data_IF_486809628226
#
_entry.id   IF_486809628226
#
_cell.length_a   1.000
_cell.length_b   1.000
_cell.length_c   1.000
_cell.angle_alpha   90.00
_cell.angle_beta   90.00
_cell.angle_gamma   90.00
#
_symmetry.space_group_name_H-M   'P 1'
#
loop_
_entity.id
_entity.type
_entity.pdbx_description
1 polymer ?
#
# COMPACT_ATOMS: atom_id res chain seq x y z
N UNK A 1 26.16 -0.83 34.47
CA UNK A 1 24.28 -0.79 34.50
C UNK A 1 23.45 -1.14 35.23
N UNK A 2 22.69 -0.60 35.90
CA UNK A 2 21.29 -1.20 36.48
C UNK A 2 20.48 -1.56 35.61
N UNK A 3 20.20 -2.77 35.20
CA UNK A 3 18.99 -3.28 34.73
C UNK A 3 18.11 -1.93 34.66
N UNK A 4 17.43 -1.03 34.09
CA UNK A 4 16.42 -0.94 34.02
C UNK A 4 15.51 -1.61 33.13
N UNK A 5 13.82 -2.09 33.70
CA UNK A 5 13.21 -2.40 33.05
C UNK A 5 12.87 -1.70 32.07
N UNK A 6 12.92 -1.11 30.59
CA UNK A 6 12.33 -0.24 29.67
C UNK A 6 10.91 -0.53 29.80
N UNK A 7 9.97 -1.28 29.86
CA UNK A 7 8.72 -1.62 29.81
C UNK A 7 8.05 -0.60 31.06
N UNK A 8 8.66 -0.66 31.97
CA UNK A 8 7.77 0.42 33.26
C UNK A 8 7.85 1.66 32.91
N UNK A 9 8.51 2.76 31.77
CA UNK A 9 8.92 3.80 31.62
C UNK A 9 8.64 3.79 30.21
N UNK A 10 8.18 3.17 29.12
CA UNK A 10 8.01 3.75 27.77
C UNK A 10 5.90 3.54 27.64
N UNK A 11 5.54 4.44 26.71
CA UNK A 11 4.40 4.22 26.33
C UNK A 11 4.17 2.74 24.98
N UNK A 12 3.11 3.01 25.41
CA UNK A 12 2.37 1.66 24.25
C UNK A 12 2.63 2.17 23.10
N UNK A 13 2.60 2.89 22.58
CA UNK A 13 3.28 3.47 21.01
C UNK A 13 5.13 3.44 20.97
N UNK A 14 5.42 4.14 21.66
CA UNK A 14 6.88 3.52 21.97
C UNK A 14 7.33 2.47 21.90
N UNK A 15 6.74 1.08 22.61
CA UNK A 15 6.83 -0.18 22.93
C UNK A 15 6.45 -0.87 21.58
N UNK A 16 5.50 -0.62 21.16
CA UNK A 16 5.04 -0.91 19.68
C UNK A 16 5.92 -0.32 18.84
N UNK A 17 6.38 1.10 18.30
CA UNK A 17 7.72 1.20 17.11
C UNK A 17 8.75 0.22 17.58
N UNK A 18 9.63 0.48 18.89
CA UNK A 18 10.72 -0.40 18.91
C UNK A 18 10.31 -2.20 18.88
N UNK A 19 9.14 -2.53 18.53
CA UNK A 19 8.79 -4.16 17.99
C UNK A 19 8.89 -3.93 16.83
N UNK A 20 8.12 -2.96 16.22
CA UNK A 20 8.29 -3.39 14.99
C UNK A 20 9.61 -3.11 13.87
N UNK A 21 10.29 -2.13 15.00
CA UNK A 21 11.99 -1.66 14.13
C UNK A 21 12.31 -3.33 14.29
N UNK A 22 12.41 -4.07 15.45
CA UNK A 22 12.95 -5.27 16.23
C UNK A 22 12.55 -6.70 14.96
N UNK A 23 10.94 -6.55 14.44
CA UNK A 23 10.61 -7.55 13.24
C UNK A 23 11.51 -7.09 12.15
N UNK A 24 11.65 -5.75 11.87
CA UNK A 24 11.69 -4.69 10.24
C UNK A 24 13.14 -5.60 10.05
N UNK A 25 14.33 -5.46 11.55
CA UNK A 25 15.61 -5.64 11.44
C UNK A 25 15.99 -6.85 11.18
N UNK A 26 15.29 -7.94 12.01
CA UNK A 26 15.09 -9.43 11.67
C UNK A 26 15.12 -9.65 10.59
N UNK A 27 13.91 -8.73 9.92
CA UNK A 27 13.96 -9.64 8.70
C UNK A 27 14.74 -8.84 7.35
N UNK A 28 15.85 -8.49 7.96
CA UNK A 28 16.69 -8.08 7.06
C UNK A 28 16.67 -6.57 6.43
N UNK A 29 15.73 -5.74 6.96
CA UNK A 29 16.08 -4.35 6.50
C UNK A 29 16.65 -3.81 7.47
N UNK A 30 17.25 -2.37 7.11
CA UNK A 30 18.27 -1.51 7.31
C UNK A 30 17.73 -0.04 7.52
N UNK A 31 17.94 0.47 9.26
CA UNK A 31 17.18 1.62 9.13
C UNK A 31 17.70 2.83 8.36
N UNK A 32 16.90 3.34 7.65
CA UNK A 32 16.73 4.69 6.85
C UNK A 32 16.44 5.82 7.74
N UNK A 33 17.16 7.14 7.60
CA UNK A 33 17.25 8.32 8.61
C UNK A 33 16.75 9.13 7.12
N UNK A 34 15.83 10.11 7.38
CA UNK A 34 16.00 11.38 6.44
C UNK A 34 16.14 12.59 6.94
N UNK A 35 15.80 13.94 6.23
CA UNK A 35 15.78 15.13 6.69
C UNK A 35 14.06 15.38 6.99
N UNK A 36 13.83 16.30 8.07
CA UNK A 36 12.55 16.61 8.24
C UNK A 36 11.99 17.53 6.93
N UNK A 37 12.65 18.39 6.12
CA UNK A 37 12.30 19.28 4.70
C UNK A 37 13.34 18.89 4.08
N UNK A 38 13.09 19.27 2.41
CA UNK A 38 13.48 19.14 1.42
C UNK A 38 13.30 20.39 0.61
N UNK A 39 13.87 20.92 -0.71
CA UNK A 39 13.48 21.56 -1.29
C UNK A 39 12.26 21.35 -1.98
N UNK A 40 11.37 23.07 -1.87
CA UNK A 40 10.02 22.44 -2.26
C UNK A 40 9.77 21.95 -3.63
N UNK A 41 10.48 22.40 -4.54
CA UNK A 41 10.73 21.91 -5.77
C UNK A 41 10.53 20.48 -6.00
N UNK A 42 11.00 19.55 -5.28
CA UNK A 42 11.07 18.59 -5.14
C UNK A 42 9.77 17.18 -5.24
N UNK A 43 8.60 18.24 -4.13
CA UNK A 43 7.62 17.94 -3.99
C UNK A 43 6.59 18.25 -4.98
N UNK A 44 6.64 19.77 -5.32
CA UNK A 44 6.21 19.89 -6.19
C UNK A 44 6.34 19.33 -8.06
N UNK A 45 7.28 18.73 -8.39
CA UNK A 45 7.42 17.75 -9.42
C UNK A 45 6.61 16.20 -9.35
N UNK A 46 6.63 16.23 -8.21
CA UNK A 46 5.89 14.65 -7.74
C UNK A 46 4.45 14.59 -6.77
N UNK A 47 3.63 16.08 -7.24
CA UNK A 47 2.69 16.38 -6.28
C UNK A 47 1.72 15.32 -6.90
N UNK A 48 1.44 14.62 -7.45
CA UNK A 48 0.20 13.78 -8.01
C UNK A 48 0.78 12.12 -7.20
N UNK A 49 1.57 12.10 -6.75
CA UNK A 49 2.08 10.85 -5.89
C UNK A 49 1.78 11.32 -4.63
N UNK A 50 1.41 12.54 -4.40
CA UNK A 50 1.46 12.83 -2.29
C UNK A 50 0.07 12.60 -2.11
N UNK A 51 -0.15 11.84 -0.75
CA UNK A 51 -2.14 11.92 -0.30
C UNK A 51 -2.60 13.60 -0.39
N UNK A 52 -1.53 14.37 -0.37
CA UNK A 52 -2.14 16.01 -0.04
C UNK A 52 -1.60 16.66 -0.89
N UNK A 53 -2.34 17.46 -1.60
CA UNK A 53 -1.27 18.50 -2.50
C UNK A 53 -0.94 19.66 -1.68
N UNK A 54 -1.31 20.01 -0.27
CA UNK A 54 -1.34 21.24 0.57
C UNK A 54 0.32 20.18 1.39
N UNK A 55 1.36 21.04 0.72
CA UNK A 55 2.70 21.01 1.42
C UNK A 55 2.69 22.35 2.17
N UNK A 56 3.40 21.87 3.80
CA UNK A 56 3.85 23.04 4.38
C UNK A 56 5.00 23.36 4.20
N UNK A 57 5.06 24.47 3.47
CA UNK A 57 6.64 25.41 3.23
C UNK A 57 6.90 26.43 4.18
N UNK A 58 8.45 26.64 4.30
CA UNK A 58 9.02 27.81 4.42
C UNK A 58 10.15 28.04 3.48
N UNK A 59 10.77 29.35 4.34
CA UNK A 59 11.98 29.89 3.38
C UNK A 59 12.83 29.76 4.50
N UNK A 60 14.18 29.26 3.60
CA UNK A 60 15.31 29.21 4.70
C UNK A 60 16.13 30.30 4.73
N UNK A 61 17.56 30.38 5.24
CA UNK A 61 18.20 31.59 5.86
C UNK A 61 19.13 31.67 4.52
N UNK A 62 19.14 31.17 3.06
CA UNK A 62 19.77 31.77 1.89
C UNK A 62 18.44 32.01 1.00
N UNK A 63 17.09 32.11 1.30
CA UNK A 63 15.62 32.39 0.70
C UNK A 63 15.48 31.70 -0.67
N UNK A 64 15.86 30.23 -0.10
CA UNK A 64 15.37 29.33 -0.85
C UNK A 64 13.77 28.55 -0.49
N UNK A 65 12.97 28.07 -1.11
CA UNK A 65 11.73 27.82 -0.86
C UNK A 65 11.92 26.16 -0.11
N UNK A 66 11.70 25.83 0.91
CA UNK A 66 11.82 24.32 1.31
C UNK A 66 10.77 24.00 1.74
N UNK A 67 10.36 22.70 2.59
CA UNK A 67 9.07 22.29 2.83
C UNK A 67 9.35 21.16 3.48
N UNK A 68 8.29 21.04 4.34
CA UNK A 68 8.56 19.88 5.26
C UNK A 68 8.14 18.72 4.92
N UNK A 69 8.48 17.91 4.87
CA UNK A 69 8.23 16.30 4.47
C UNK A 69 6.99 15.90 4.34
N UNK A 70 6.08 15.52 3.54
CA UNK A 70 4.78 15.27 3.50
C UNK A 70 4.95 13.52 3.48
N UNK A 71 5.83 13.08 2.98
CA UNK A 71 5.87 11.62 2.34
C UNK A 71 7.42 10.98 2.85
N UNK A 72 7.31 9.81 3.18
CA UNK A 72 8.90 9.11 3.70
C UNK A 72 9.28 8.70 1.99
N UNK A 73 8.27 7.88 1.25
CA UNK A 73 8.76 6.64 0.12
C UNK A 73 9.55 7.95 -0.67
N UNK A 74 8.54 8.89 -1.36
CA UNK A 74 9.39 9.94 -1.89
C UNK A 74 11.08 10.44 -1.54
N UNK A 75 10.98 10.48 -0.48
CA UNK A 75 12.53 10.51 -0.24
C UNK A 75 13.23 9.63 0.16
N UNK A 76 12.98 8.50 0.45
CA UNK A 76 13.67 7.25 0.58
C UNK A 76 14.03 6.71 -1.33
N UNK A 77 13.18 7.08 -2.30
CA UNK A 77 13.59 6.84 -3.81
C UNK A 77 14.50 7.55 -4.25
N UNK A 78 14.27 9.30 -3.89
CA UNK A 78 15.45 9.89 -4.00
C UNK A 78 16.88 10.01 -3.89
N UNK A 79 16.86 9.07 -2.52
CA UNK A 79 17.65 8.96 -2.14
C UNK A 79 18.54 7.46 -2.54
N UNK A 80 17.61 7.08 -3.01
CA UNK A 80 18.32 5.22 -3.33
C UNK A 80 19.02 4.95 -4.37
N UNK A 81 19.97 4.41 -4.86
CA UNK A 81 20.54 3.98 -5.57
C UNK A 81 20.30 2.97 -6.59
N UNK A 82 19.06 3.12 -7.46
CA UNK A 82 18.27 2.03 -8.32
C UNK A 82 19.36 1.21 -9.06
N UNK A 83 20.67 1.26 -9.17
CA UNK A 83 21.35 0.33 -10.04
C UNK A 83 22.11 -0.67 -9.45
N UNK A 84 21.31 -0.86 -8.32
CA UNK A 84 21.75 -1.98 -7.32
C UNK A 84 21.35 -3.61 -8.10
N UNK A 85 22.05 -4.13 -8.02
CA UNK A 85 21.69 -5.68 -9.14
C UNK A 85 20.80 -6.34 -7.62
N UNK A 86 20.64 -5.67 -6.28
CA UNK A 86 20.33 -6.56 -5.17
C UNK A 86 19.19 -5.37 -4.99
N UNK A 87 17.89 -6.07 -4.54
CA UNK A 87 16.66 -4.90 -3.74
C UNK A 87 17.18 -4.18 -2.27
N UNK A 88 17.37 -2.86 -2.30
CA UNK A 88 17.37 -2.17 -1.10
C UNK A 88 16.19 -2.20 -0.06
N UNK A 89 16.54 -2.75 0.93
CA UNK A 89 15.83 -2.96 1.73
C UNK A 89 15.77 -2.17 3.06
N UNK A 90 15.02 -1.18 3.56
CA UNK A 90 14.97 -0.20 4.17
C UNK A 90 14.03 -0.20 5.22
N UNK A 91 13.99 0.22 6.58
CA UNK A 91 13.02 0.40 7.70
C UNK A 91 12.81 2.14 8.18
N UNK A 92 11.78 2.55 8.88
CA UNK A 92 12.16 3.87 9.17
C UNK A 92 11.14 3.93 10.64
N UNK A 93 10.86 4.65 10.96
CA UNK A 93 10.49 5.60 11.86
C UNK A 93 10.68 6.94 11.95
N UNK A 94 9.32 7.64 11.11
CA UNK A 94 9.34 8.99 11.03
C UNK A 94 8.54 9.48 10.79
N UNK A 95 8.40 11.12 11.30
CA UNK A 95 7.41 12.30 11.21
C UNK A 95 7.32 12.57 9.84
N UNK A 96 5.83 12.69 9.44
CA UNK A 96 5.55 13.58 7.81
C UNK A 96 4.50 14.64 8.60
N UNK A 97 4.47 15.57 7.91
CA UNK A 97 3.62 16.90 8.03
C UNK A 97 2.83 16.88 6.42
N UNK A 98 1.42 17.00 7.35
CA UNK A 98 0.33 17.24 6.29
C UNK A 98 -0.36 18.70 7.03
N UNK A 99 -1.43 19.07 5.96
CA UNK A 99 -2.75 19.73 6.17
C UNK A 99 -3.70 18.61 6.04
N UNK A 100 -4.40 19.14 7.37
CA UNK A 100 -5.83 18.13 7.47
C UNK A 100 -6.88 18.72 6.66
N UNK A 101 -7.45 18.03 5.95
CA UNK A 101 -8.49 18.30 4.61
C UNK A 101 -10.10 19.14 5.19
N UNK A 102 -10.29 18.12 6.50
CA UNK A 102 -11.14 18.71 7.54
C UNK A 102 -11.04 20.11 7.81
N UNK A 103 -9.69 20.43 8.89
CA UNK A 103 -9.60 21.21 9.86
C UNK A 103 -8.53 22.45 9.68
N UNK A 104 -8.14 22.05 8.11
CA UNK A 104 -6.98 22.62 7.50
C UNK A 104 -5.71 22.92 8.42
N UNK A 105 -6.04 22.26 9.69
CA UNK A 105 -4.57 22.68 10.60
C UNK A 105 -3.76 21.54 10.44
N UNK A 106 -2.64 21.98 10.74
CA UNK A 106 -1.46 21.30 10.50
C UNK A 106 -1.01 19.98 10.97
N UNK A 107 -0.58 18.73 10.68
CA UNK A 107 -0.50 17.56 11.57
C UNK A 107 0.66 17.04 11.28
N UNK A 108 1.20 16.66 12.51
CA UNK A 108 2.37 16.07 12.78
C UNK A 108 2.17 14.14 12.79
N UNK A 109 2.18 13.75 12.04
CA UNK A 109 1.77 11.81 12.02
C UNK A 109 2.79 11.31 12.04
N UNK A 110 3.16 10.54 12.86
CA UNK A 110 4.32 9.35 13.14
C UNK A 110 3.70 8.43 12.34
N UNK A 111 5.00 7.40 11.63
CA UNK A 111 4.24 6.37 10.34
C UNK A 111 5.78 5.94 11.11
N UNK A 112 5.76 4.26 10.82
CA UNK A 112 6.84 2.96 11.06
C UNK A 112 6.70 2.96 9.84
N UNK A 113 7.58 2.16 8.72
CA UNK A 113 7.42 1.23 7.85
C UNK A 113 8.67 0.67 6.94
N UNK A 114 8.23 0.36 5.97
CA UNK A 114 9.13 -0.44 5.81
C UNK A 114 9.26 -0.39 4.09
N UNK A 115 10.61 -0.22 3.17
CA UNK A 115 10.85 -0.12 1.64
C UNK A 115 11.36 -1.06 1.61
N UNK A 116 11.29 -1.57 0.23
CA UNK A 116 11.93 -2.89 -1.19
C UNK A 116 11.95 -1.89 -2.20
N UNK A 117 12.98 -1.55 -2.92
CA UNK A 117 13.23 -0.99 -3.72
C UNK A 117 14.34 -1.54 -4.74
N UNK A 118 14.04 -1.61 -5.92
CA UNK A 118 14.92 -2.61 -7.01
C UNK A 118 14.44 -3.86 -7.93
N UNK A 119 15.13 -4.45 -8.19
CA UNK A 119 14.62 -5.17 -8.80
C UNK A 119 14.15 -6.99 -7.88
N UNK A 120 12.52 -6.03 -7.80
CA UNK A 120 11.52 -6.71 -6.27
C UNK A 120 10.84 -7.82 -7.34
N UNK A 121 10.91 -9.31 -6.88
CA UNK A 121 10.13 -10.22 -7.22
C UNK A 121 9.00 -10.31 -6.40
N UNK A 122 8.79 -11.61 -7.04
CA UNK A 122 7.11 -12.12 -5.78
C UNK A 122 7.59 -12.74 -4.87
N UNK A 123 8.57 -13.04 -4.74
CA UNK A 123 9.56 -13.40 -3.05
C UNK A 123 9.45 -12.10 -2.33
N UNK A 124 10.37 -10.90 -2.58
CA UNK A 124 9.61 -9.31 -2.06
C UNK A 124 8.64 -9.24 -1.76
N UNK A 125 7.57 -9.59 -2.60
CA UNK A 125 6.52 -9.25 -2.68
C UNK A 125 5.51 -9.87 -1.38
N UNK A 126 5.95 -11.10 -1.73
CA UNK A 126 5.07 -11.80 -0.51
C UNK A 126 5.76 -11.37 1.21
N UNK A 127 7.05 -11.89 0.97
CA UNK A 127 7.55 -10.88 2.66
C UNK A 127 7.69 -9.49 2.81
N UNK A 128 7.40 -8.81 1.98
CA UNK A 128 6.65 -7.46 2.12
C UNK A 128 5.12 -7.25 2.74
N UNK A 129 4.34 -8.36 2.30
CA UNK A 129 2.83 -8.64 2.59
C UNK A 129 2.70 -9.20 3.89
N UNK A 130 4.10 -9.89 3.94
CA UNK A 130 3.68 -10.75 5.33
C UNK A 130 4.34 -10.32 6.64
N UNK A 131 5.05 -8.88 6.15
CA UNK A 131 5.87 -8.23 7.45
C UNK A 131 4.31 -7.26 7.73
N UNK A 132 3.71 -6.63 6.52
CA UNK A 132 2.58 -5.85 6.97
C UNK A 132 1.47 -7.05 8.04
N UNK A 133 1.12 -7.85 7.57
CA UNK A 133 0.31 -8.42 8.48
C UNK A 133 0.87 -8.82 10.03
N UNK A 134 2.18 -9.24 9.61
CA UNK A 134 3.10 -9.30 11.05
C UNK A 134 3.23 -8.27 11.71
N UNK A 135 3.23 -6.74 11.43
CA UNK A 135 3.16 -5.51 11.91
C UNK A 135 2.11 -5.33 13.20
N UNK A 136 0.36 -5.79 12.28
CA UNK A 136 -0.44 -5.84 12.59
C UNK A 136 -0.55 -6.44 14.00
N UNK A 137 -0.05 -7.54 14.03
CA UNK A 137 -0.03 -8.98 14.67
C UNK A 137 0.78 -8.26 16.35
N UNK A 138 1.99 -7.58 15.69
CA UNK A 138 2.92 -6.66 16.75
C UNK A 138 1.79 -5.95 17.15
N UNK A 139 0.92 -5.17 16.89
CA UNK A 139 -0.53 -3.95 17.71
C UNK A 139 -1.06 -4.90 18.25
N UNK A 140 -2.13 -5.87 17.97
CA UNK A 140 -3.30 -6.80 18.20
C UNK A 140 -3.05 -7.34 18.04
N UNK A 141 -3.87 -9.18 18.45
CA UNK A 141 -4.36 -10.17 17.88
C UNK A 141 -5.29 -10.15 17.14
N UNK A 142 -6.54 -9.07 17.38
CA UNK A 142 -7.43 -8.83 16.63
C UNK A 142 -7.12 -7.98 15.37
N UNK A 143 -6.83 -8.92 14.48
CA UNK A 143 -6.57 -7.69 13.04
C UNK A 143 -6.64 -8.39 11.77
N UNK A 144 -6.92 -7.48 10.83
CA UNK A 144 -7.47 -7.87 9.27
C UNK A 144 -6.62 -7.26 8.55
N UNK A 145 -5.61 -7.79 7.32
CA UNK A 145 -5.03 -7.20 6.19
C UNK A 145 -5.90 -7.80 5.00
N UNK A 146 -6.72 -6.60 4.59
CA UNK A 146 -7.02 -5.96 3.19
C UNK A 146 -6.09 -6.14 2.39
N UNK A 147 -6.27 -7.39 0.98
CA UNK A 147 -5.31 -7.47 -0.11
C UNK A 147 -5.94 -7.55 -1.14
N UNK A 148 -5.38 -6.55 -2.24
CA UNK A 148 -5.62 -6.58 -3.38
C UNK A 148 -4.98 -6.62 -4.66
N UNK A 149 -4.81 -7.10 -6.03
CA UNK A 149 -3.92 -7.09 -6.44
C UNK A 149 -4.49 -6.09 -8.23
N UNK A 150 -3.69 -4.75 -8.44
CA UNK A 150 -4.43 -3.98 -9.22
C UNK A 150 -4.60 -4.61 -10.35
N UNK A 151 -3.67 -5.56 -10.84
CA UNK A 151 -3.40 -5.86 -12.09
C UNK A 151 -3.85 -6.99 -12.69
N UNK A 152 -4.67 -8.30 -11.48
CA UNK A 152 -5.84 -9.08 -12.15
C UNK A 152 -7.18 -8.03 -12.33
N UNK A 153 -7.65 -6.89 -11.55
CA UNK A 153 -8.58 -5.89 -12.11
C UNK A 153 -8.32 -5.47 -13.81
N UNK A 154 -7.20 -4.71 -13.69
CA UNK A 154 -6.62 -3.95 -14.83
C UNK A 154 -6.67 -4.98 -16.04
N UNK A 155 -5.94 -6.09 -15.89
CA UNK A 155 -6.24 -6.83 -16.79
C UNK A 155 -7.67 -7.95 -17.30
N UNK A 156 -8.64 -7.78 -16.17
CA UNK A 156 -9.94 -8.16 -16.92
C UNK A 156 -10.73 -6.88 -17.04
N UNK A 157 -10.26 -5.95 -17.48
CA UNK A 157 -11.05 -4.11 -17.97
C UNK A 157 -10.25 -4.32 -19.33
N UNK A 158 -9.44 -4.47 -19.55
CA UNK A 158 -8.15 -4.61 -20.65
C UNK A 158 -9.05 -5.33 -21.51
N UNK A 159 -9.46 -6.55 -20.95
CA UNK A 159 -9.96 -8.12 -21.64
C UNK A 159 -11.45 -7.11 -22.84
N UNK A 160 -11.99 -6.49 -21.95
CA UNK A 160 -13.49 -6.13 -21.93
C UNK A 160 -13.75 -4.96 -22.79
N UNK A 161 -12.95 -3.90 -21.99
CA UNK A 161 -13.17 -2.63 -22.55
C UNK A 161 -12.08 -1.97 -23.59
N UNK A 162 -12.55 -1.23 -24.65
CA UNK A 162 -11.20 -0.50 -25.73
C UNK A 162 -11.84 0.96 -25.12
N UNK A 163 -12.75 1.49 -24.41
CA UNK A 163 -12.55 3.22 -23.50
C UNK A 163 -11.76 3.11 -22.31
N UNK A 164 -10.23 4.14 -22.84
CA UNK A 164 -9.88 4.15 -21.14
C UNK A 164 -11.21 4.94 -20.25
N UNK A 165 -11.58 5.96 -20.42
CA UNK A 165 -13.26 6.44 -19.87
C UNK A 165 -14.26 5.55 -18.91
N UNK A 166 -14.45 4.34 -19.76
CA UNK A 166 -14.85 3.26 -19.33
C UNK A 166 -14.56 2.13 -17.86
N UNK A 167 -13.19 1.93 -18.48
CA UNK A 167 -12.13 1.72 -17.77
C UNK A 167 -11.78 2.59 -16.42
N UNK A 168 -12.02 3.96 -16.30
CA UNK A 168 -11.54 4.75 -15.40
C UNK A 168 -13.02 5.00 -14.57
N UNK A 169 -13.50 4.57 -14.94
CA UNK A 169 -15.22 5.17 -13.94
C UNK A 169 -15.63 3.65 -13.44
N UNK A 170 -15.73 2.59 -14.46
CA UNK A 170 -15.47 1.03 -14.12
C UNK A 170 -14.67 0.93 -12.14
N UNK A 171 -13.14 1.32 -12.51
CA UNK A 171 -12.34 1.13 -11.42
C UNK A 171 -12.98 2.21 -10.08
N UNK A 172 -13.26 3.75 -10.48
CA UNK A 172 -14.43 4.03 -9.61
C UNK A 172 -15.26 3.27 -8.87
N UNK A 173 -16.35 2.95 -9.94
CA UNK A 173 -17.78 1.98 -9.76
C UNK A 173 -17.18 0.42 -8.49
N UNK A 174 -16.18 0.16 -9.02
CA UNK A 174 -15.44 -1.36 -8.09
C UNK A 174 -14.78 -0.94 -6.72
N UNK A 175 -14.26 0.23 -6.43
CA UNK A 175 -13.75 0.95 -5.01
C UNK A 175 -15.04 1.18 -4.75
N UNK A 176 -15.83 1.93 -4.82
CA UNK A 176 -17.48 2.47 -4.50
C UNK A 176 -18.50 0.89 -3.98
N UNK A 177 -17.97 0.23 -4.44
CA UNK A 177 -18.95 -1.73 -4.34
C UNK A 177 -20.03 -1.30 -5.47
N UNK A 178 -19.83 -0.42 -6.10
CA UNK A 178 -21.03 0.02 -7.00
C UNK A 178 -21.52 -1.27 -8.02
N UNK A 179 -22.29 -1.72 -7.61
CA UNK A 179 -22.64 -3.40 -8.42
C UNK A 179 -23.62 -2.81 -9.92
N UNK A 180 -24.60 -1.99 -9.56
CA UNK A 180 -25.27 -1.30 -10.39
C UNK A 180 -24.94 -0.66 -11.53
N UNK A 181 -23.61 0.20 -10.89
CA UNK A 181 -23.42 1.12 -12.25
C UNK A 181 -22.16 0.51 -12.69
N UNK A 182 -21.92 -0.98 -12.22
CA UNK A 182 -20.57 -1.85 -12.82
C UNK A 182 -21.62 -2.50 -13.79
N UNK A 183 -22.71 -2.79 -13.56
CA UNK A 183 -23.41 -3.59 -15.02
C UNK A 183 -23.97 -2.47 -15.52
N UNK A 184 -24.30 -1.21 -15.12
CA UNK A 184 -25.38 -0.38 -16.22
C UNK A 184 -23.91 0.31 -17.27
N UNK A 185 -22.57 0.37 -16.87
CA UNK A 185 -21.46 0.13 -18.02
C UNK A 185 -21.43 -0.84 -18.90
N UNK A 186 -21.29 -2.05 -18.47
CA UNK A 186 -21.26 -3.26 -18.91
C UNK A 186 -22.52 -3.35 -20.51
N UNK A 187 -23.70 -3.20 -19.84
CA UNK A 187 -24.85 -2.67 -21.09
C UNK A 187 -24.20 -1.24 -21.33
N UNK A 188 -23.76 -0.43 -20.99
CA UNK A 188 -23.29 0.61 -22.35
C UNK A 188 -22.48 0.26 -23.32
N UNK A 189 -21.42 -0.04 -23.00
CA UNK A 189 -20.10 -0.90 -23.72
C UNK A 189 -20.34 -2.20 -24.33
N UNK A 190 -22.14 -2.94 -24.59
CA UNK A 190 -22.23 -3.71 -25.20
C UNK A 190 -21.72 -5.56 -25.37
N UNK A 191 -21.39 -5.16 -23.53
CA UNK A 191 -21.18 -6.78 -23.18
C UNK A 191 -21.83 -7.60 -23.56
N UNK A 192 -21.44 -9.02 -23.69
CA UNK A 192 -22.60 -10.32 -23.50
C UNK A 192 -23.01 -10.46 -22.20
N UNK A 193 -23.72 -11.39 -22.11
CA UNK A 193 -24.48 -11.18 -20.09
C UNK A 193 -23.06 -12.24 -19.50
N UNK A 194 -21.99 -13.19 -20.10
CA UNK A 194 -20.91 -13.61 -18.92
C UNK A 194 -20.31 -12.63 -19.14
N UNK A 195 -19.39 -12.03 -20.29
CA UNK A 195 -18.78 -10.96 -19.51
C UNK A 195 -19.04 -10.18 -18.26
N UNK A 196 -20.37 -9.23 -18.64
CA UNK A 196 -21.00 -8.74 -17.69
C UNK A 196 -20.82 -9.25 -16.28
N UNK A 197 -21.52 -10.79 -16.49
CA UNK A 197 -21.13 -11.28 -15.34
C UNK A 197 -19.76 -11.27 -14.14
N UNK A 198 -18.82 -11.47 -15.33
CA UNK A 198 -17.11 -11.61 -14.85
C UNK A 198 -16.89 -10.40 -14.20
N UNK A 199 -17.18 -9.21 -14.87
CA UNK A 199 -17.03 -8.21 -14.79
C UNK A 199 -17.43 -7.39 -13.26
N UNK A 200 -19.14 -7.72 -13.14
CA UNK A 200 -19.41 -7.86 -11.80
C UNK A 200 -19.52 -8.60 -10.71
N UNK A 201 -18.98 -9.66 -10.53
CA UNK A 201 -18.14 -10.34 -9.66
C UNK A 201 -17.01 -9.75 -8.86
N UNK A 202 -16.07 -9.15 -9.77
CA UNK A 202 -15.34 -8.60 -9.23
C UNK A 202 -15.74 -7.55 -7.83
N UNK A 203 -16.75 -6.98 -7.92
CA UNK A 203 -17.54 -6.27 -6.95
C UNK A 203 -17.71 -7.18 -5.47
N UNK A 204 -18.29 -8.50 -6.11
CA UNK A 204 -18.99 -9.38 -4.70
C UNK A 204 -17.82 -10.23 -4.52
N UNK A 205 -16.63 -10.30 -5.35
CA UNK A 205 -15.25 -11.12 -4.65
C UNK A 205 -14.57 -10.58 -3.65
N UNK A 206 -15.03 -10.98 -2.33
CA UNK A 206 -14.01 -10.58 -1.29
C UNK A 206 -14.28 -11.55 -0.37
N UNK A 207 -13.62 -11.60 0.94
CA UNK A 207 -13.99 -12.43 1.99
C UNK A 207 -11.73 -13.27 1.89
N UNK A 208 -12.13 -13.89 3.25
CA UNK A 208 -10.77 -14.77 3.83
C UNK A 208 -10.04 -15.36 2.15
N UNK A 209 -9.26 -15.57 2.31
CA UNK A 209 -8.11 -15.93 1.20
C UNK A 209 -8.50 -16.80 0.49
N UNK A 210 -7.65 -18.14 1.43
CA UNK A 210 -8.54 -19.14 0.67
C UNK A 210 -10.19 -19.35 0.21
N UNK A 211 -10.54 -18.68 0.64
CA UNK A 211 -12.03 -18.81 0.04
C UNK A 211 -12.74 -17.74 -1.26
N UNK A 212 -11.52 -16.77 -1.55
CA UNK A 212 -11.48 -16.19 -2.89
C UNK A 212 -10.26 -16.75 -3.87
N UNK A 213 -9.10 -17.41 -3.19
CA UNK A 213 -8.54 -18.22 -4.06
C UNK A 213 -9.37 -19.08 -4.96
N UNK A 214 -9.95 -20.01 -3.75
CA UNK A 214 -10.94 -21.32 -4.74
C UNK A 214 -11.79 -20.49 -5.78
N UNK A 215 -12.59 -19.45 -5.83
CA UNK A 215 -13.42 -18.76 -6.84
C UNK A 215 -12.33 -17.78 -8.00
N UNK A 216 -11.45 -17.33 -7.46
CA UNK A 216 -10.17 -16.83 -8.78
C UNK A 216 -10.11 -17.64 -9.82
N UNK A 217 -9.61 -19.44 -9.13
CA UNK A 217 -9.24 -19.98 -9.81
C UNK A 217 -10.48 -20.61 -11.07
N UNK A 218 -11.42 -20.14 -10.98
CA UNK A 218 -12.46 -20.57 -11.89
C UNK A 218 -12.75 -19.60 -12.94
N UNK A 219 -11.98 -18.30 -12.98
CA UNK A 219 -12.43 -17.23 -14.02
C UNK A 219 -11.71 -17.75 -15.21
N UNK A 220 -12.09 -17.83 -16.13
CA UNK A 220 -11.17 -18.16 -17.37
C UNK A 220 -11.98 -17.07 -18.30
N UNK A 221 -10.93 -16.22 -18.41
CA UNK A 221 -10.73 -14.74 -19.49
C UNK A 221 -9.61 -14.76 -20.78
N UNK A 222 -8.82 -14.68 -20.52
CA UNK A 222 -7.47 -15.14 -21.23
C UNK A 222 -6.07 -15.05 -20.76
N UNK A 223 -5.39 -15.98 -21.39
CA UNK A 223 -4.11 -15.85 -20.34
C UNK A 223 -2.88 -14.58 -19.97
N UNK A 224 -3.21 -13.76 -19.97
CA UNK A 224 -3.03 -12.43 -19.53
C UNK A 224 -3.83 -12.41 -17.95
N UNK A 225 -5.17 -12.30 -18.01
CA UNK A 225 -5.94 -12.40 -17.12
C UNK A 225 -5.24 -13.46 -16.22
N UNK A 226 -5.29 -14.63 -16.57
CA UNK A 226 -4.70 -15.99 -15.56
C UNK A 226 -3.45 -15.86 -15.32
N UNK A 227 -2.67 -15.40 -15.85
CA UNK A 227 -1.02 -15.06 -15.04
C UNK A 227 -1.22 -14.26 -14.02
N UNK A 228 -1.78 -13.35 -13.91
CA UNK A 228 -2.20 -12.22 -12.96
C UNK A 228 -3.11 -12.58 -11.57
N UNK A 229 -3.93 -13.74 -12.31
CA UNK A 229 -4.67 -14.34 -11.11
C UNK A 229 -3.70 -15.54 -10.39
N UNK A 230 -2.62 -16.12 -10.98
CA UNK A 230 -1.98 -16.65 -10.44
C UNK A 230 -0.98 -16.61 -9.49
N UNK A 231 -0.43 -15.20 -10.24
CA UNK A 231 0.70 -14.52 -9.28
C UNK A 231 -0.11 -14.17 -7.75
N UNK A 232 -1.49 -13.63 -7.87
CA UNK A 232 -1.99 -13.51 -6.72
C UNK A 232 -2.04 -14.95 -6.09
N UNK A 233 -2.57 -15.73 -6.41
CA UNK A 233 -2.73 -17.09 -5.96
C UNK A 233 -0.95 -17.42 -5.18
N UNK A 234 0.09 -17.54 -5.60
CA UNK A 234 1.15 -17.83 -5.12
C UNK A 234 1.34 -17.52 -4.02
N UNK A 235 1.15 -16.01 -4.08
CA UNK A 235 1.30 -14.82 -3.14
C UNK A 235 0.60 -15.35 -1.62
N UNK A 236 -0.66 -15.90 -1.45
CA UNK A 236 -1.90 -16.45 -0.89
C UNK A 236 -1.11 -17.51 -0.08
N UNK A 237 -0.61 -18.46 -1.24
CA UNK A 237 -0.10 -19.64 -0.55
C UNK A 237 1.57 -19.48 -0.03
N UNK A 238 1.80 -18.99 0.10
CA UNK A 238 3.13 -17.87 0.73
C UNK A 238 2.76 -17.89 2.00
N UNK A 239 1.77 -16.76 2.03
CA UNK A 239 1.06 -16.28 3.40
C UNK A 239 0.43 -17.36 4.16
N UNK A 240 -1.06 -18.52 3.45
CA UNK A 240 -0.99 -19.65 3.75
C UNK A 240 0.49 -20.56 4.62
N UNK A 241 0.90 -20.99 4.02
CA UNK A 241 2.43 -21.87 4.25
C UNK A 241 2.81 -20.73 5.73
N UNK A 242 3.08 -19.79 6.22
CA UNK A 242 3.40 -18.66 7.09
C UNK A 242 2.14 -19.10 7.95
N UNK A 243 1.31 -19.40 8.10
CA UNK A 243 -0.04 -19.75 9.00
C UNK A 243 -0.64 -18.03 9.79
N UNK A 244 -0.60 -17.21 8.20
CA UNK A 244 -1.22 -16.03 8.48
C UNK A 244 -2.87 -15.63 7.69
N UNK A 245 -3.20 -17.26 7.06
CA UNK A 245 -4.74 -17.21 6.20
C UNK A 245 -5.28 -16.63 7.11
N UNK A 246 -5.89 -17.17 8.03
CA UNK A 246 -7.18 -16.23 8.89
C UNK A 246 -6.75 -14.73 8.67
N UNK A 247 -5.55 -14.12 8.59
CA UNK A 247 -5.76 -12.68 8.87
C UNK A 247 -6.10 -11.81 7.62
N UNK A 248 -6.12 -12.58 6.53
CA UNK A 248 -5.89 -11.71 5.31
C UNK A 248 -7.50 -12.20 4.28
N UNK A 249 -7.52 -10.83 3.98
CA UNK A 249 -8.67 -10.60 3.57
C UNK A 249 -8.62 -10.02 2.03
N UNK A 250 -9.24 -10.69 0.96
CA UNK A 250 -8.74 -10.17 -0.52
C UNK A 250 -9.84 -9.44 -0.73
N UNK A 251 -9.61 -8.31 -1.28
CA UNK A 251 -11.04 -7.37 -1.65
C UNK A 251 -9.94 -6.33 -2.51
N UNK A 252 -10.61 -6.63 -4.15
CA UNK A 252 -10.77 -5.84 -4.79
C UNK A 252 -11.03 -4.40 -4.56
N UNK A 253 -11.75 -3.77 -4.17
CA UNK A 253 -12.31 -2.45 -3.77
C UNK A 253 -11.05 -1.76 -3.06
N UNK A 254 -9.81 -2.12 -2.61
CA UNK A 254 -9.02 -1.80 -1.62
C UNK A 254 -8.37 -1.41 -3.13
N UNK A 255 -8.56 -0.21 -3.87
CA UNK A 255 -7.61 0.81 -4.96
C UNK A 255 -7.47 2.33 -4.56
N UNK A 256 -7.17 2.73 -3.24
CA UNK A 256 -7.24 3.74 -2.79
C UNK A 256 -5.69 4.16 -3.29
N UNK A 257 -5.57 5.06 -4.07
CA UNK A 257 -4.82 5.81 -4.88
C UNK A 257 -4.16 5.00 -6.01
N UNK A 258 -4.80 4.46 -7.03
CA UNK A 258 -4.31 4.20 -8.07
C UNK A 258 -3.37 5.19 -9.01
N UNK A 259 -3.31 6.65 -8.65
CA UNK A 259 -2.03 6.80 -9.22
C UNK A 259 -1.01 6.31 -8.52
N UNK A 260 -0.93 6.03 -7.27
CA UNK A 260 -0.09 5.72 -6.62
C UNK A 260 0.20 4.11 -6.88
N UNK A 261 -0.51 3.47 -6.88
CA UNK A 261 0.08 1.86 -6.53
C UNK A 261 -0.59 1.64 -7.72
N UNK A 262 0.04 0.29 -8.49
CA UNK A 262 0.24 -0.67 -9.22
C UNK A 262 0.79 -1.83 -8.60
N UNK A 263 -0.16 -3.84 -9.32
CA UNK A 263 0.37 -4.61 -8.51
C UNK A 263 -0.45 -4.95 -7.20
N UNK A 264 0.22 -5.32 -6.45
CA UNK A 264 -0.48 -5.11 -5.09
C UNK A 264 -0.67 -4.52 -4.35
N UNK A 265 -1.83 -4.04 -3.66
CA UNK A 265 -2.34 -3.21 -2.61
C UNK A 265 -2.52 -3.45 -1.15
N UNK A 266 -2.52 -3.19 -0.50
CA UNK A 266 -3.14 -3.63 1.03
C UNK A 266 -3.14 -2.38 2.07
N UNK A 267 -4.11 -2.84 2.97
CA UNK A 267 -4.42 -2.27 4.03
C UNK A 267 -4.59 -2.77 4.98
N UNK A 268 -4.39 -2.13 6.57
CA UNK A 268 -4.53 -3.11 7.74
C UNK A 268 -5.30 -2.81 8.23
N UNK A 269 -6.45 -3.69 9.20
CA UNK A 269 -6.69 -3.09 10.62
C UNK A 269 -7.03 -3.54 11.65
N UNK A 270 -7.21 -2.84 12.90
CA UNK A 270 -7.39 -3.57 14.05
C UNK A 270 -8.47 -2.98 14.71
N UNK A 271 -8.82 -4.29 15.64
CA UNK A 271 -9.98 -4.23 16.30
C UNK A 271 -10.15 -2.73 17.51
N UNK A 272 -11.74 -2.16 17.57
CA UNK A 272 -11.19 -0.74 18.19
C UNK A 272 -10.79 0.47 17.37
N UNK A 273 -9.91 0.94 16.35
CA UNK A 273 -10.06 1.71 15.66
C UNK A 273 -10.53 1.43 14.05
N UNK A 274 -11.93 2.52 13.75
CA UNK A 274 -12.31 2.33 12.41
C UNK A 274 -11.53 2.78 11.69
N UNK A 275 -10.68 3.35 11.31
CA UNK A 275 -9.68 3.77 10.31
C UNK A 275 -8.24 2.86 9.96
N UNK A 276 -7.87 2.76 8.69
CA UNK A 276 -6.84 1.48 8.51
C UNK A 276 -5.40 2.27 9.21
N UNK A 277 -4.98 2.09 9.93
CA UNK A 277 -3.46 1.45 10.62
C UNK A 277 -2.71 1.16 9.78
N UNK A 278 -2.53 0.77 8.47
CA UNK A 278 -1.57 0.45 7.89
C UNK A 278 -2.37 0.57 6.70
N UNK A 279 -1.19 1.03 6.14
CA UNK A 279 -1.61 1.71 4.32
C UNK A 279 -0.24 0.56 3.28
N UNK A 280 -0.07 0.00 2.29
CA UNK A 280 0.87 0.30 1.11
C UNK A 280 0.78 -0.78 -0.10
N UNK A 281 1.65 -0.82 -0.89
CA UNK A 281 1.21 -1.86 -2.16
C UNK A 281 2.83 -1.45 -2.89
N UNK A 282 2.81 -1.69 -4.18
CA UNK A 282 3.64 -1.70 -5.34
C UNK A 282 3.54 -0.12 -5.92
N UNK A 283 4.98 0.51 -6.15
CA UNK A 283 4.60 1.98 -7.02
C UNK A 283 5.81 2.13 -8.05
N UNK A 284 5.69 1.24 -8.61
CA UNK A 284 6.63 1.22 -10.06
C UNK A 284 6.49 2.57 -11.17
N UNK A 285 5.04 3.07 -10.96
CA UNK A 285 4.82 3.72 -11.35
C UNK A 285 5.28 5.26 -10.87
N UNK A 286 5.28 5.52 -9.76
CA UNK A 286 6.13 6.37 -8.67
C UNK A 286 7.72 6.22 -9.30
N UNK A 287 7.96 5.10 -9.03
CA UNK A 287 9.64 4.93 -9.60
C UNK A 287 9.84 5.45 -11.16
N UNK A 288 9.04 4.77 -12.16
CA UNK A 288 9.27 5.22 -13.33
C UNK A 288 9.34 6.88 -13.61
N UNK A 289 8.52 7.73 -12.76
CA UNK A 289 8.00 8.84 -13.31
C UNK A 289 9.45 9.50 -12.12
N UNK A 290 10.29 9.14 -11.45
CA UNK A 290 11.58 9.40 -10.77
C UNK A 290 12.86 8.79 -11.51
N UNK A 291 12.65 8.67 -13.01
CA UNK A 291 13.36 7.99 -13.72
C UNK A 291 14.64 6.97 -12.98
N UNK A 292 13.77 5.92 -12.15
CA UNK A 292 14.20 4.86 -11.83
C UNK A 292 13.66 3.92 -12.59
N UNK A 293 14.54 2.54 -12.96
CA UNK A 293 14.34 1.66 -13.96
C UNK A 293 13.96 0.36 -13.21
N UNK A 294 13.77 0.87 -12.22
CA UNK A 294 13.17 -0.40 -11.13
C UNK A 294 12.08 -0.54 -10.26
N UNK A 295 11.47 -1.42 -9.73
CA UNK A 295 10.28 -1.48 -9.08
C UNK A 295 10.44 -1.02 -7.54
N UNK A 296 9.32 -0.89 -6.86
CA UNK A 296 9.58 -0.87 -5.56
C UNK A 296 8.03 -1.11 -5.10
N UNK A 297 8.07 -1.60 -3.57
CA UNK A 297 6.75 -1.95 -2.38
C UNK A 297 7.47 -1.74 -1.06
N UNK A 298 6.31 -1.30 -0.73
CA UNK A 298 6.39 -0.77 0.76
C UNK A 298 5.59 -0.77 1.79
N UNK A 299 5.36 0.08 3.23
CA UNK A 299 4.04 -0.15 3.44
C UNK A 299 4.32 1.20 4.86
N UNK A 300 3.61 1.96 5.30
CA UNK A 300 3.30 2.69 6.28
C UNK A 300 2.33 1.81 7.32
N UNK A 301 2.79 1.98 8.90
CA UNK A 301 1.82 1.89 10.09
C UNK A 301 1.94 3.14 10.54
N UNK A 302 0.68 3.87 10.91
CA UNK A 302 0.08 5.43 11.59
C UNK A 302 -0.22 5.08 12.64
N UNK A 303 0.88 4.98 13.58
CA UNK A 303 1.42 5.28 15.00
C UNK A 303 0.47 6.18 15.98
N UNK A 304 0.16 7.56 15.18
CA UNK A 304 -0.30 8.44 16.04
C UNK A 304 -2.08 7.84 16.47
N UNK A 305 -2.15 7.32 15.09
CA UNK A 305 -3.97 6.41 15.37
C UNK A 305 -4.18 5.10 16.74
N UNK A 306 -2.79 4.89 16.91
CA UNK A 306 -2.90 4.28 18.56
C UNK A 306 -3.00 4.72 19.75
N UNK A 307 -2.87 6.05 19.32
CA UNK A 307 -3.90 6.80 20.74
C UNK A 307 -5.38 6.99 20.35
N UNK A 308 -6.01 6.19 20.09
CA UNK A 308 -7.69 6.12 19.71
C UNK A 308 -7.65 4.98 20.63
N UNK A 309 -6.89 3.65 21.11
CA UNK A 309 -6.67 2.54 21.86
C UNK A 309 -6.99 2.99 23.63
#
# INVERSE_FOLDING_TARGET
MKNVDLSEIMTREELIAFSLRALYKSAGYAMFRMSKFEEYDFYARNKDFLVSNNIITFTDTDGRLMALKPDVTLSIIKSSDASVEAPVKVYYNENVYRISRGTKSFKEINQAGIECIGDVDDTNIAQVISLAARSLGVISENYVLELSNLDVVSSILNAYFTSDAARVELMRLLGEKNYFGVREICEREGLSDEASEIVGNLVSLYGPAGTVKDKLSAFSVNEAVKAEIDRLISVIETLEAEGLADKICVDFSVMNDMNYYNGFAFRGFIEGIPTGILSGGQYDKLMSKMHKSSGGIGFAVYLDELSKL
#
